data_IF_854157879234
#
_entry.id   IF_854157879234
#
_cell.length_a   1.000
_cell.length_b   1.000
_cell.length_c   1.000
_cell.angle_alpha   90.00
_cell.angle_beta   90.00
_cell.angle_gamma   90.00
#
_symmetry.space_group_name_H-M   'P 1'
#
loop_
_entity.id
_entity.type
_entity.pdbx_description
1 polymer ?
#
# COMPACT_ATOMS: atom_id res chain seq x y z
N UNK A 1 21.56 -10.77 -8.83
CA UNK A 1 21.28 -12.11 -7.53
C UNK A 1 19.83 -11.09 -7.26
N UNK A 2 18.94 -12.30 -6.99
CA UNK A 2 17.57 -11.98 -6.18
C UNK A 2 17.55 -12.64 -4.71
N UNK A 3 16.90 -11.57 -3.87
CA UNK A 3 16.56 -12.10 -2.42
C UNK A 3 15.06 -11.25 -2.28
N UNK A 4 14.65 -12.13 -1.48
CA UNK A 4 13.01 -12.30 -1.29
C UNK A 4 12.10 -11.43 -2.46
N UNK A 5 12.44 -12.13 -3.79
CA UNK A 5 11.92 -11.37 -5.34
C UNK A 5 12.22 -9.79 -5.67
N UNK A 6 13.15 -9.12 -4.51
CA UNK A 6 13.73 -7.73 -5.22
C UNK A 6 15.15 -8.52 -5.39
N UNK A 7 15.45 -7.39 -6.89
CA UNK A 7 17.07 -7.60 -7.32
C UNK A 7 17.41 -6.69 -6.71
N UNK A 8 19.04 -7.17 -6.89
CA UNK A 8 20.25 -6.81 -5.72
C UNK A 8 21.37 -6.43 -7.05
N UNK A 9 22.07 -5.30 -7.30
CA UNK A 9 22.80 -4.67 -8.26
C UNK A 9 24.03 -4.63 -6.77
N UNK A 10 25.46 -4.58 -6.99
CA UNK A 10 26.76 -4.59 -6.54
C UNK A 10 26.70 -3.54 -5.56
N UNK A 11 25.80 -2.65 -6.25
CA UNK A 11 26.04 -0.97 -5.35
C UNK A 11 24.56 -1.22 -4.59
N UNK A 12 23.85 -2.11 -4.13
CA UNK A 12 22.77 -2.47 -3.23
C UNK A 12 21.64 -2.46 -3.90
N UNK A 13 20.38 -1.77 -3.31
CA UNK A 13 18.94 -2.24 -4.32
C UNK A 13 18.57 -1.69 -5.30
N UNK A 14 18.42 -2.87 -6.31
CA UNK A 14 18.59 -2.23 -7.87
C UNK A 14 16.62 -1.95 -7.77
N UNK A 15 16.69 -0.85 -9.12
CA UNK A 15 15.03 -0.31 -8.94
C UNK A 15 13.81 -1.66 -9.58
N UNK A 16 13.12 -1.87 -8.84
CA UNK A 16 11.99 -3.07 -8.97
C UNK A 16 11.45 -2.40 -10.23
N UNK A 17 11.22 -3.24 -11.34
CA UNK A 17 10.10 -2.93 -12.61
C UNK A 17 9.18 -3.76 -11.89
N UNK A 18 8.18 -2.84 -11.73
CA UNK A 18 6.53 -3.59 -11.14
C UNK A 18 5.65 -3.80 -12.40
N UNK A 19 6.09 -3.36 -13.42
CA UNK A 19 5.09 -3.58 -14.85
C UNK A 19 5.25 -4.94 -15.10
N UNK A 20 6.57 -5.13 -15.13
CA UNK A 20 7.27 -7.07 -15.52
C UNK A 20 6.35 -7.96 -14.82
N UNK A 21 6.42 -7.75 -13.18
CA UNK A 21 5.16 -8.67 -12.33
C UNK A 21 4.04 -8.81 -12.90
N UNK A 22 3.51 -7.61 -12.80
CA UNK A 22 2.11 -7.09 -12.97
C UNK A 22 1.53 -7.40 -14.45
N UNK A 23 2.12 -6.86 -15.27
CA UNK A 23 1.81 -7.53 -16.80
C UNK A 23 0.95 -9.17 -17.26
N UNK A 24 2.35 -9.91 -16.58
CA UNK A 24 1.45 -11.25 -17.22
C UNK A 24 0.53 -11.84 -16.12
N UNK A 25 0.33 -11.20 -15.01
CA UNK A 25 -0.80 -11.42 -14.08
C UNK A 25 -1.87 -11.30 -14.62
N UNK A 26 -1.91 -10.14 -15.04
CA UNK A 26 -3.33 -9.19 -15.60
C UNK A 26 -3.48 -9.71 -17.27
N UNK A 27 -2.26 -10.53 -17.79
CA UNK A 27 -2.81 -11.02 -19.11
C UNK A 27 -3.31 -12.49 -19.01
N UNK A 28 -2.59 -13.32 -17.36
CA UNK A 28 -3.21 -14.46 -17.39
C UNK A 28 -4.91 -14.32 -16.52
N UNK A 29 -5.36 -13.41 -15.78
CA UNK A 29 -6.41 -13.03 -15.47
C UNK A 29 -7.43 -12.40 -16.48
N UNK A 30 -7.01 -12.23 -17.38
CA UNK A 30 -7.61 -11.73 -18.82
C UNK A 30 -8.17 -12.84 -19.50
N UNK A 31 -7.09 -13.60 -19.67
CA UNK A 31 -6.79 -15.26 -20.61
C UNK A 31 -8.41 -16.07 -19.89
N UNK A 32 -8.29 -15.90 -18.96
CA UNK A 32 -9.40 -17.38 -18.05
C UNK A 32 -10.42 -16.52 -17.62
N UNK A 33 -11.48 -17.43 -17.98
CA UNK A 33 -12.78 -17.73 -18.14
C UNK A 33 -13.68 -17.44 -17.23
N UNK A 34 -13.50 -15.92 -16.49
CA UNK A 34 -13.93 -15.51 -15.26
C UNK A 34 -15.08 -14.25 -15.29
N UNK A 35 -16.21 -14.45 -14.68
CA UNK A 35 -16.62 -13.45 -14.36
C UNK A 35 -16.12 -12.30 -14.00
N UNK A 36 -16.29 -10.79 -14.79
CA UNK A 36 -15.98 -9.61 -14.17
C UNK A 36 -15.47 -9.08 -12.95
N UNK A 37 -16.62 -9.25 -12.25
CA UNK A 37 -16.72 -9.05 -10.68
C UNK A 37 -15.73 -9.73 -10.25
N UNK A 38 -15.61 -11.42 -10.92
CA UNK A 38 -14.54 -12.37 -10.26
C UNK A 38 -13.17 -11.68 -10.21
N UNK A 39 -13.06 -11.15 -11.56
CA UNK A 39 -11.57 -10.57 -12.08
C UNK A 39 -10.87 -9.22 -11.10
N UNK A 40 -12.45 -7.99 -11.00
CA UNK A 40 -12.09 -7.10 -10.22
C UNK A 40 -11.68 -7.74 -8.52
N UNK A 41 -12.53 -9.05 -7.86
CA UNK A 41 -11.94 -9.44 -6.55
C UNK A 41 -10.57 -10.25 -6.45
N UNK A 42 -10.19 -10.45 -7.52
CA UNK A 42 -8.65 -11.27 -7.76
C UNK A 42 -7.85 -9.84 -7.95
N UNK A 43 -7.98 -9.28 -8.57
CA UNK A 43 -7.22 -7.76 -9.08
C UNK A 43 -7.19 -7.46 -7.23
N UNK A 44 -7.82 -6.96 -6.42
CA UNK A 44 -7.90 -6.40 -5.36
C UNK A 44 -7.44 -7.23 -4.21
N UNK A 45 -8.15 -8.39 -4.43
CA UNK A 45 -7.38 -9.51 -2.57
C UNK A 45 -6.43 -9.83 -3.48
N UNK A 46 -5.78 -10.51 -4.17
CA UNK A 46 -4.47 -11.37 -4.95
C UNK A 46 -3.37 -10.82 -5.99
N UNK A 47 -4.20 -9.92 -6.26
CA UNK A 47 -2.25 -9.32 -7.25
C UNK A 47 -2.20 -8.31 -6.84
N UNK A 48 -2.76 -7.33 -6.50
CA UNK A 48 -1.89 -6.26 -5.76
C UNK A 48 -1.61 -6.50 -4.22
N UNK A 49 -2.16 -7.03 -3.71
CA UNK A 49 -0.80 -7.39 -2.30
C UNK A 49 0.31 -8.26 -2.15
N UNK A 50 0.04 -9.14 -3.74
CA UNK A 50 1.23 -9.29 -4.26
C UNK A 50 2.10 -8.63 -4.85
N UNK A 51 1.64 -7.74 -5.38
CA UNK A 51 3.04 -6.28 -5.78
C UNK A 51 3.45 -5.77 -4.67
N UNK A 52 2.95 -5.83 -3.14
CA UNK A 52 2.99 -4.75 -2.29
C UNK A 52 3.94 -5.00 -1.75
N UNK A 53 4.50 -6.35 -1.17
CA UNK A 53 6.32 -7.04 -0.88
C UNK A 53 7.22 -6.25 -1.25
N UNK A 54 6.81 -6.12 -3.01
CA UNK A 54 7.63 -5.68 -3.75
C UNK A 54 7.96 -3.94 -4.25
N UNK A 55 7.18 -3.67 -3.29
CA UNK A 55 7.01 -1.91 -3.43
C UNK A 55 7.76 -1.60 -1.86
N UNK A 56 7.30 -2.47 -1.10
CA UNK A 56 7.56 -2.54 0.37
C UNK A 56 9.32 -2.18 0.68
N UNK A 57 9.68 -3.27 -0.12
CA UNK A 57 11.41 -3.92 0.12
C UNK A 57 12.21 -3.18 -0.83
N UNK A 58 11.76 -2.76 -2.23
CA UNK A 58 12.50 -2.50 -3.43
C UNK A 58 12.47 -0.82 -3.40
N UNK A 59 13.06 -0.76 -4.42
CA UNK A 59 13.29 0.51 -5.16
C UNK A 59 12.22 1.29 -5.99
N UNK A 60 11.33 1.67 -5.65
CA UNK A 60 10.20 1.82 -7.27
C UNK A 60 10.44 3.13 -7.02
N UNK A 61 10.03 3.68 -8.83
CA UNK A 61 10.25 5.56 -8.89
C UNK A 61 8.47 5.56 -8.95
N UNK A 62 8.57 6.66 -8.98
CA UNK A 62 7.05 7.38 -8.87
C UNK A 62 6.61 7.57 -10.44
N UNK A 63 6.92 7.32 -11.09
CA UNK A 63 7.26 7.11 -12.89
C UNK A 63 6.53 5.88 -13.08
N UNK A 64 7.46 4.99 -12.28
CA UNK A 64 6.85 3.62 -12.63
C UNK A 64 5.75 2.96 -11.72
N UNK A 65 5.82 3.44 -10.80
CA UNK A 65 3.80 3.30 -10.16
C UNK A 65 3.12 3.84 -10.82
N UNK A 66 3.01 5.08 -11.28
CA UNK A 66 1.81 5.91 -12.22
C UNK A 66 1.66 4.79 -13.31
N UNK A 67 2.70 4.58 -14.22
CA UNK A 67 2.42 3.62 -15.51
C UNK A 67 1.78 2.55 -14.89
N UNK A 68 2.00 1.67 -13.91
CA UNK A 68 1.37 0.68 -13.31
C UNK A 68 0.26 1.04 -13.15
N UNK A 69 -0.77 1.63 -12.55
CA UNK A 69 -1.60 2.41 -12.55
C UNK A 69 -2.37 2.38 -12.95
N UNK A 70 -1.67 3.25 -14.27
CA UNK A 70 -1.92 3.33 -15.91
C UNK A 70 -2.73 2.11 -16.37
N UNK A 71 -1.66 1.06 -16.36
CA UNK A 71 -2.07 -0.21 -16.82
C UNK A 71 -3.14 -0.94 -16.51
N UNK A 72 -3.30 -0.96 -15.01
CA UNK A 72 -4.77 -1.44 -14.02
C UNK A 72 -5.78 -0.95 -14.74
N UNK A 73 -5.81 0.66 -14.61
CA UNK A 73 -7.19 1.35 -15.05
C UNK A 73 -7.25 0.56 -16.41
N UNK A 74 -6.48 0.63 -17.33
CA UNK A 74 -6.66 0.11 -18.57
C UNK A 74 -7.47 -1.57 -18.93
N UNK A 75 -6.75 -1.67 -17.87
CA UNK A 75 -7.78 -3.54 -17.63
C UNK A 75 -8.90 -3.69 -17.63
N UNK A 76 -9.24 -2.73 -16.11
CA UNK A 76 -10.10 -2.38 -15.12
C UNK A 76 -11.53 -1.86 -16.34
N UNK A 77 -11.12 -1.19 -17.06
CA UNK A 77 -11.80 -0.78 -18.50
C UNK A 77 -12.14 -1.36 -19.14
N UNK A 78 -11.51 -2.73 -19.72
CA UNK A 78 -11.57 -3.63 -20.27
C UNK A 78 -12.45 -4.35 -20.15
N UNK A 79 -12.27 -5.12 -19.00
CA UNK A 79 -13.13 -5.92 -18.13
C UNK A 79 -14.92 -5.55 -17.56
N UNK A 80 -15.06 -4.55 -17.43
CA UNK A 80 -16.28 -3.68 -17.12
C UNK A 80 -16.94 -2.94 -18.25
N UNK A 81 -16.32 -3.51 -19.32
CA UNK A 81 -16.85 -2.31 -20.46
C UNK A 81 -16.73 -0.63 -19.72
N UNK A 82 -16.30 0.26 -19.66
CA UNK A 82 -16.48 1.41 -18.55
C UNK A 82 -15.99 2.22 -19.66
N UNK A 83 -16.90 3.77 -19.89
CA UNK A 83 -16.24 4.53 -21.13
C UNK A 83 -14.75 4.96 -20.63
N UNK A 84 -14.76 5.83 -21.97
CA UNK A 84 -13.05 6.41 -21.79
C UNK A 84 -13.20 7.43 -20.94
N UNK A 85 -14.28 8.14 -21.00
CA UNK A 85 -14.41 9.51 -19.87
C UNK A 85 -14.82 9.12 -18.23
N UNK A 86 -14.44 7.89 -17.90
CA UNK A 86 -14.86 7.46 -16.42
C UNK A 86 -13.59 8.31 -15.97
N UNK A 87 -14.03 9.07 -14.95
CA UNK A 87 -13.08 9.89 -14.03
C UNK A 87 -12.41 9.09 -13.40
N UNK A 88 -10.96 9.36 -12.83
CA UNK A 88 -9.72 8.91 -12.40
C UNK A 88 -10.12 8.48 -10.96
N UNK A 89 -10.70 9.16 -10.08
CA UNK A 89 -11.25 9.15 -8.79
C UNK A 89 -12.34 7.76 -8.55
N UNK A 90 -12.94 7.35 -9.61
CA UNK A 90 -14.31 6.64 -9.48
C UNK A 90 -12.99 5.06 -9.06
N UNK A 91 -12.19 5.13 -9.64
CA UNK A 91 -11.00 3.61 -9.16
C UNK A 91 -11.13 3.58 -8.22
N UNK A 92 -10.84 4.62 -7.31
CA UNK A 92 -9.86 4.06 -6.15
C UNK A 92 -11.16 4.60 -5.20
N UNK A 93 -12.12 5.28 -5.33
CA UNK A 93 -13.50 5.61 -4.60
C UNK A 93 -14.15 4.22 -3.64
N UNK A 94 -14.47 4.23 -2.47
CA UNK A 94 -14.65 2.92 -1.77
C UNK A 94 -16.10 2.73 -2.14
N UNK A 95 -16.39 1.55 -1.84
CA UNK A 95 -17.62 0.37 -2.56
C UNK A 95 -18.63 1.50 -1.72
N UNK A 96 -18.42 1.56 -0.50
CA UNK A 96 -19.87 2.09 0.30
C UNK A 96 -20.24 3.82 -0.82
N UNK A 97 -19.20 4.47 -1.27
CA UNK A 97 -19.23 5.64 -1.90
C UNK A 97 -19.67 5.24 -3.56
N UNK A 98 -19.85 4.02 -4.06
CA UNK A 98 -20.27 3.62 -5.27
C UNK A 98 -18.79 3.58 -6.55
N UNK A 99 -17.96 3.80 -5.82
CA UNK A 99 -16.22 3.51 -6.71
C UNK A 99 -16.44 1.87 -6.66
N UNK A 100 -14.96 1.97 -7.41
CA UNK A 100 -14.70 0.11 -7.33
C UNK A 100 -13.68 -0.21 -6.65
N UNK A 101 -13.04 0.64 -5.25
CA UNK A 101 -12.61 0.57 -4.17
C UNK A 101 -11.03 -0.37 -4.64
N UNK A 102 -10.43 0.39 -5.39
CA UNK A 102 -9.17 -0.81 -5.92
C UNK A 102 -7.95 0.51 -5.18
N UNK A 103 -7.31 -0.11 -4.75
CA UNK A 103 -6.02 0.77 -3.55
C UNK A 103 -5.29 1.23 -5.08
N UNK A 104 -4.79 2.15 -4.76
CA UNK A 104 -3.46 3.12 -5.69
C UNK A 104 -2.16 2.63 -5.68
N UNK A 105 -1.65 2.05 -6.41
CA UNK A 105 -0.50 1.44 -5.99
C UNK A 105 0.70 2.49 -5.77
N UNK A 106 0.49 3.65 -6.44
CA UNK A 106 1.60 4.93 -5.47
C UNK A 106 1.69 5.22 -4.43
N UNK A 107 0.40 5.05 -3.58
CA UNK A 107 0.40 5.92 -2.50
C UNK A 107 0.43 4.60 -1.40
N UNK A 108 -0.15 3.21 -1.89
CA UNK A 108 -0.50 1.96 -1.27
C UNK A 108 1.28 1.79 -0.93
N UNK A 109 2.21 1.92 -2.15
CA UNK A 109 3.38 1.55 -1.86
C UNK A 109 4.19 2.85 -1.06
N UNK A 110 3.92 3.52 -0.98
CA UNK A 110 4.49 5.07 -0.40
C UNK A 110 4.02 4.75 1.19
N UNK A 111 2.98 4.35 1.66
CA UNK A 111 2.66 4.26 3.01
C UNK A 111 3.21 3.05 3.71
N UNK A 112 3.35 1.76 2.90
CA UNK A 112 4.00 0.44 3.46
C UNK A 112 5.80 0.66 3.56
N UNK A 113 5.83 1.07 2.64
CA UNK A 113 7.55 1.61 3.19
C UNK A 113 7.67 2.63 4.22
N UNK A 114 6.91 3.88 4.82
CA UNK A 114 6.66 4.82 5.69
C UNK A 114 6.51 3.99 7.03
N UNK A 115 4.99 2.55 6.43
CA UNK A 115 5.29 1.84 8.00
C UNK A 115 6.55 0.85 8.44
N UNK A 116 7.39 0.53 7.57
CA UNK A 116 8.66 -0.16 7.87
C UNK A 116 9.46 0.46 8.27
N UNK A 117 9.37 1.88 7.64
CA UNK A 117 10.88 3.08 8.36
C UNK A 117 10.42 3.23 9.57
N UNK A 118 9.29 2.96 9.94
CA UNK A 118 8.66 3.79 11.26
C UNK A 118 8.86 2.20 12.51
N UNK A 119 8.52 1.63 11.76
CA UNK A 119 8.54 0.27 12.56
C UNK A 119 10.10 -0.24 13.26
N UNK A 120 10.78 -0.33 11.98
CA UNK A 120 12.21 0.30 11.83
C UNK A 120 12.67 1.38 12.85
N UNK A 121 13.01 2.28 13.10
CA UNK A 121 12.55 3.56 13.44
C UNK A 121 12.20 3.61 15.25
N UNK A 122 11.04 2.67 15.33
CA UNK A 122 11.32 1.99 16.77
C UNK A 122 11.89 1.43 17.32
N UNK A 123 12.05 -0.02 16.71
CA UNK A 123 12.85 -0.78 17.21
C UNK A 123 14.21 -0.21 17.40
N UNK A 124 15.10 0.83 16.65
CA UNK A 124 16.24 0.93 16.65
C UNK A 124 16.10 1.72 17.93
N UNK A 125 15.16 2.62 18.23
CA UNK A 125 15.16 3.66 19.50
C UNK A 125 15.16 3.10 20.72
N UNK A 126 14.04 2.21 20.72
CA UNK A 126 14.04 1.34 21.96
C UNK A 126 15.55 0.47 21.82
N UNK A 127 16.07 0.28 21.20
CA UNK A 127 17.37 -1.03 20.99
C UNK A 127 18.35 -0.19 21.83
N UNK A 128 18.40 1.19 21.35
CA UNK A 128 19.57 2.58 21.70
C UNK A 128 19.15 2.39 23.23
N UNK A 129 17.60 3.10 23.21
CA UNK A 129 17.50 3.43 24.96
C UNK A 129 17.72 2.12 25.56
N UNK A 130 17.65 0.57 25.44
CA UNK A 130 18.00 -0.28 26.01
C UNK A 130 18.91 -1.10 26.58
N UNK A 131 20.15 -0.18 25.35
CA UNK A 131 21.78 0.26 26.10
C UNK A 131 21.74 1.17 26.51
N UNK A 132 21.31 2.10 26.64
CA UNK A 132 21.64 3.46 27.54
C UNK A 132 20.86 3.00 28.67
N UNK A 133 21.41 2.34 29.59
CA UNK A 133 20.93 2.41 30.76
C UNK A 133 22.29 2.93 31.61
N UNK A 134 23.10 4.25 30.89
CA UNK A 134 23.94 4.87 31.54
C UNK A 134 23.48 6.43 30.28
N UNK A 135 23.52 7.13 31.04
CA UNK A 135 23.68 8.77 30.18
C UNK A 135 22.34 9.18 29.84
N UNK A 136 21.46 9.85 30.92
CA UNK A 136 20.29 10.83 31.08
C UNK A 136 20.58 12.20 29.77
N UNK A 137 19.01 12.58 29.31
CA UNK A 137 19.21 13.58 28.94
C UNK A 137 18.99 13.83 27.51
N UNK A 138 17.46 13.79 26.95
CA UNK A 138 16.35 14.60 26.31
C UNK A 138 15.09 14.37 26.47
N UNK A 139 14.36 14.44 27.15
CA UNK A 139 12.71 14.35 26.67
C UNK A 139 12.37 15.98 26.37
N UNK A 140 11.29 15.53 25.00
CA UNK A 140 10.75 16.70 24.45
C UNK A 140 9.38 16.40 24.59
N UNK A 141 9.11 16.35 26.08
CA UNK A 141 7.73 16.24 25.96
C UNK A 141 7.20 17.70 25.94
N UNK A 142 6.16 18.22 25.27
CA UNK A 142 4.81 17.93 25.86
C UNK A 142 3.66 18.33 24.82
N UNK A 143 2.33 18.29 24.52
CA UNK A 143 1.15 18.02 25.09
C UNK A 143 -0.21 17.65 24.62
N UNK A 144 -0.95 16.81 24.70
CA UNK A 144 -1.35 16.44 25.77
C UNK A 144 -3.03 15.59 25.09
N UNK A 145 -3.75 14.99 25.48
CA UNK A 145 -4.70 14.32 26.41
C UNK A 145 -5.10 12.97 26.60
N UNK A 146 -4.68 12.47 27.67
CA UNK A 146 -4.95 11.61 28.84
C UNK A 146 -5.16 9.75 28.72
N UNK A 147 -4.40 9.62 29.64
CA UNK A 147 -4.28 8.13 30.00
C UNK A 147 -5.78 7.20 29.79
N UNK A 148 -5.39 5.52 30.06
CA UNK A 148 -6.14 4.72 30.50
C UNK A 148 -4.65 3.50 30.53
N UNK A 149 -4.97 2.74 31.91
CA UNK A 149 -3.47 1.95 31.68
C UNK A 149 -4.29 0.51 32.75
N UNK A 150 -5.40 -0.19 31.66
CA UNK A 150 -5.60 -1.72 31.60
C UNK A 150 -7.14 -1.44 30.93
N UNK A 151 -6.84 -2.73 30.29
CA UNK A 151 -7.85 -3.12 29.35
C UNK A 151 -7.97 -3.73 28.00
N UNK A 152 -8.07 -4.69 27.86
CA UNK A 152 -8.27 -5.25 25.64
C UNK A 152 -8.54 -4.05 24.97
N UNK A 153 -7.15 -4.25 24.04
CA UNK A 153 -7.87 -3.50 22.73
C UNK A 153 -8.95 -4.61 21.97
N UNK A 154 -10.16 -3.70 22.46
CA UNK A 154 -11.11 -4.56 21.58
C UNK A 154 -10.99 -4.35 20.06
N UNK A 155 -11.48 -5.19 19.57
CA UNK A 155 -10.95 -5.71 17.84
C UNK A 155 -11.78 -4.20 17.03
N UNK A 156 -12.94 -3.73 17.59
CA UNK A 156 -13.92 -2.55 17.14
C UNK A 156 -12.64 -1.30 16.82
N UNK A 157 -11.37 -1.16 17.89
CA UNK A 157 -10.71 0.18 17.68
C UNK A 157 -10.09 -0.11 16.22
N UNK A 158 -9.29 -1.20 16.22
CA UNK A 158 -8.48 -0.89 15.04
C UNK A 158 -8.76 -1.18 13.70
N UNK A 159 -10.49 -1.49 13.73
CA UNK A 159 -11.52 -1.53 12.69
C UNK A 159 -11.55 0.11 12.48
N UNK A 160 -11.54 0.90 13.38
CA UNK A 160 -12.15 2.13 13.02
C UNK A 160 -11.37 3.55 12.78
N UNK A 161 -9.76 2.90 13.42
CA UNK A 161 -8.53 3.40 12.86
C UNK A 161 -8.17 3.47 11.25
N UNK A 162 -8.54 2.10 10.88
CA UNK A 162 -8.67 1.80 9.49
C UNK A 162 -9.59 2.22 8.58
N UNK A 163 -11.08 2.48 9.01
CA UNK A 163 -12.05 3.18 8.09
C UNK A 163 -12.44 4.52 8.38
N UNK A 164 -11.34 4.95 9.54
CA UNK A 164 -10.83 6.61 9.29
C UNK A 164 -9.75 7.26 8.52
N UNK A 165 -8.85 6.43 8.46
CA UNK A 165 -7.70 6.15 7.44
C UNK A 165 -7.84 6.23 6.15
N UNK A 166 -8.76 5.04 5.78
CA UNK A 166 -9.47 5.01 4.70
C UNK A 166 -10.73 5.98 4.09
N UNK A 167 -10.88 6.61 4.69
CA UNK A 167 -12.25 7.98 4.51
C UNK A 167 -11.29 8.87 4.06
N UNK A 168 -10.08 9.20 4.90
CA UNK A 168 -8.73 10.16 4.40
C UNK A 168 -8.35 10.02 3.08
N UNK A 169 -8.13 8.84 3.02
CA UNK A 169 -7.37 8.17 1.82
C UNK A 169 -7.94 8.52 0.56
N UNK A 170 -9.64 7.97 0.68
CA UNK A 170 -10.37 8.19 -0.24
C UNK A 170 -9.82 9.89 -0.91
N UNK A 171 -10.14 10.74 -0.36
CA UNK A 171 -9.86 12.37 -0.66
C UNK A 171 -8.57 12.92 -1.27
N UNK A 172 -7.61 12.01 -0.76
CA UNK A 172 -6.03 12.68 -1.37
C UNK A 172 -5.79 11.66 -2.97
N UNK A 173 -6.66 11.01 -3.02
CA UNK A 173 -6.10 10.25 -4.43
C UNK A 173 -7.23 11.28 -5.75
N UNK A 174 -7.87 12.29 -5.51
CA UNK A 174 -7.64 13.15 -6.21
C UNK A 174 -7.57 13.99 -6.81
N UNK A 175 -6.23 14.39 -6.10
CA UNK A 175 -5.15 15.41 -6.48
C UNK A 175 -4.24 14.91 -7.36
#
# INVERSE_FOLDING_TARGET
WTYLGVPFTPTGKAKVKILEHLRPSLEILTKAPLKPQQRLYFLRCHLLPGVYHLLALGRATISSLNKADTVVRSYLRKWLDLPVDTPVPYYYADISDGGLGVPCLRWSGLRLRLDRLRSFSYILTNRILSHSTNVDCFTFNQSSVLTDPAGQVSESYIIKERSKVEGSLSRRCFL
#
